data_IF_599700259767
#
_entry.id   IF_599700259767
#
_cell.length_a   1.000
_cell.length_b   1.000
_cell.length_c   1.000
_cell.angle_alpha   90.00
_cell.angle_beta   90.00
_cell.angle_gamma   90.00
#
_symmetry.space_group_name_H-M   'P 1'
#
loop_
_entity.id
_entity.type
_entity.pdbx_description
1 polymer ?
#
# COMPACT_ATOMS: atom_id res chain seq x y z
N UNK A 1 -16.58 3.67 -14.60
CA UNK A 1 -16.25 4.95 -13.78
C UNK A 1 -15.36 5.99 -14.50
N UNK A 2 -14.21 5.48 -15.24
CA UNK A 2 -13.61 6.18 -16.42
C UNK A 2 -14.15 7.38 -17.42
N UNK A 3 -15.14 6.35 -17.97
CA UNK A 3 -15.87 6.36 -19.06
C UNK A 3 -16.96 7.64 -18.96
N UNK A 4 -17.08 8.06 -18.02
CA UNK A 4 -17.77 9.74 -17.32
C UNK A 4 -17.36 11.01 -17.14
N UNK A 5 -15.79 10.85 -16.85
CA UNK A 5 -15.08 12.22 -17.10
C UNK A 5 -15.18 13.14 -18.29
N UNK A 6 -15.20 14.48 -18.10
CA UNK A 6 -15.54 15.31 -18.76
C UNK A 6 -13.58 15.39 -19.52
N UNK A 7 -12.67 14.84 -18.95
CA UNK A 7 -11.34 14.97 -18.97
C UNK A 7 -10.76 14.11 -19.10
N UNK A 8 -10.20 13.76 -20.71
CA UNK A 8 -9.62 12.84 -21.20
C UNK A 8 -7.93 12.24 -20.80
N UNK A 9 -8.22 11.56 -19.32
CA UNK A 9 -6.68 11.39 -18.91
C UNK A 9 -6.09 10.66 -19.87
N UNK A 10 -4.37 10.78 -20.82
CA UNK A 10 -4.12 10.12 -21.73
C UNK A 10 -4.67 8.86 -21.42
N UNK A 11 -4.74 7.72 -22.41
CA UNK A 11 -5.01 6.48 -22.23
C UNK A 11 -3.37 6.18 -22.34
N UNK A 12 -2.32 6.36 -22.50
CA UNK A 12 -0.95 6.01 -21.99
C UNK A 12 -0.62 6.27 -20.43
N UNK A 13 -1.07 7.71 -20.05
CA UNK A 13 -0.68 7.32 -18.78
C UNK A 13 -1.47 6.53 -17.97
N UNK A 14 -3.13 5.95 -18.51
CA UNK A 14 -3.87 5.39 -17.72
C UNK A 14 -3.25 3.53 -17.70
N UNK A 15 -2.27 3.17 -18.99
CA UNK A 15 -1.77 1.96 -18.97
C UNK A 15 -0.54 2.01 -18.25
N UNK A 16 0.15 3.08 -18.24
CA UNK A 16 1.55 3.43 -17.36
C UNK A 16 1.05 3.17 -16.00
N UNK A 17 0.16 3.56 -15.42
CA UNK A 17 -0.09 2.95 -13.76
C UNK A 17 -0.56 2.03 -13.86
N UNK A 18 -1.14 1.26 -14.78
CA UNK A 18 -1.92 0.19 -14.57
C UNK A 18 -0.77 -1.40 -14.14
N UNK A 19 0.37 -0.65 -15.65
CA UNK A 19 1.45 -1.63 -15.71
C UNK A 19 2.43 -1.44 -14.27
N UNK A 20 2.78 -0.01 -13.61
CA UNK A 20 3.60 0.06 -12.36
C UNK A 20 2.41 -0.84 -11.31
N UNK A 21 1.58 -0.18 -11.48
CA UNK A 21 0.31 -0.91 -10.23
C UNK A 21 0.72 -2.92 -10.25
N UNK A 22 0.13 -3.25 -11.18
CA UNK A 22 0.60 -4.39 -11.51
C UNK A 22 2.42 -5.42 -11.17
N UNK A 23 2.59 -4.73 -11.72
CA UNK A 23 4.25 -5.19 -11.70
C UNK A 23 4.31 -4.74 -10.13
N UNK A 24 4.39 -3.83 -9.04
CA UNK A 24 4.52 -3.88 -7.71
C UNK A 24 3.16 -4.82 -7.07
N UNK A 25 2.48 -4.85 -7.41
CA UNK A 25 1.75 -5.91 -6.51
C UNK A 25 2.25 -7.16 -7.25
N UNK A 26 2.69 -7.75 -8.69
CA UNK A 26 3.07 -9.00 -8.84
C UNK A 26 4.68 -9.35 -7.94
N UNK A 27 5.43 -8.17 -7.62
CA UNK A 27 6.62 -8.49 -7.04
C UNK A 27 6.08 -8.55 -5.69
N UNK A 28 5.23 -7.60 -4.91
CA UNK A 28 4.83 -7.97 -3.54
C UNK A 28 4.29 -9.62 -3.18
N UNK A 29 3.63 -10.40 -4.30
CA UNK A 29 3.00 -11.48 -4.14
C UNK A 29 4.52 -12.75 -4.26
N UNK A 30 5.11 -12.31 -5.40
CA UNK A 30 6.13 -13.20 -5.47
C UNK A 30 7.37 -13.19 -4.19
N UNK A 31 7.18 -12.20 -3.03
CA UNK A 31 8.04 -11.47 -2.13
C UNK A 31 6.92 -12.36 -0.98
N UNK A 32 6.12 -12.14 -1.05
CA UNK A 32 5.43 -12.98 0.22
C UNK A 32 4.87 -14.44 0.12
N UNK A 33 5.08 -15.05 -1.40
CA UNK A 33 4.93 -16.41 -1.40
C UNK A 33 6.44 -17.37 -1.02
N UNK A 34 7.51 -16.03 -1.33
CA UNK A 34 8.93 -17.10 -0.97
C UNK A 34 9.17 -16.16 0.56
N UNK A 35 8.97 -15.60 1.14
CA UNK A 35 8.59 -15.60 2.51
C UNK A 35 7.64 -16.37 3.34
N UNK A 36 7.02 -16.78 2.88
CA UNK A 36 5.73 -18.05 3.74
C UNK A 36 6.75 -19.30 3.30
N UNK A 37 7.50 -19.97 2.24
CA UNK A 37 7.77 -21.22 2.32
C UNK A 37 9.19 -20.78 3.44
N UNK A 38 9.91 -19.55 3.45
CA UNK A 38 10.93 -19.86 3.89
C UNK A 38 10.65 -19.92 5.45
N UNK A 39 9.31 -19.34 5.75
CA UNK A 39 9.38 -18.88 7.33
C UNK A 39 8.51 -20.64 7.73
N UNK A 40 8.15 -21.68 6.93
CA UNK A 40 7.72 -23.45 6.77
C UNK A 40 9.26 -23.29 6.94
N UNK A 41 10.05 -23.29 6.72
CA UNK A 41 11.57 -23.85 6.63
C UNK A 41 12.64 -23.33 8.03
N UNK A 42 11.38 -22.61 9.19
CA UNK A 42 12.23 -21.74 9.99
C UNK A 42 13.13 -20.56 10.41
N UNK A 43 12.35 -19.68 9.04
CA UNK A 43 13.13 -18.48 8.98
C UNK A 43 12.88 -17.57 9.76
N UNK A 44 13.66 -17.08 10.55
CA UNK A 44 13.76 -16.39 11.39
C UNK A 44 13.51 -14.89 10.70
N UNK A 45 11.97 -14.02 10.73
CA UNK A 45 12.02 -12.87 10.39
C UNK A 45 12.33 -11.43 10.95
N UNK A 46 13.05 -11.71 11.79
CA UNK A 46 13.95 -10.40 12.74
C UNK A 46 15.51 -10.38 12.03
N UNK A 47 15.74 -11.41 11.97
CA UNK A 47 17.03 -11.71 11.15
C UNK A 47 16.56 -10.72 9.40
N UNK A 48 18.02 -9.94 9.13
CA UNK A 48 17.93 -9.68 7.49
C UNK A 48 18.20 -10.92 6.81
N UNK A 49 18.47 -11.28 5.79
CA UNK A 49 18.13 -12.27 4.75
C UNK A 49 19.10 -13.02 4.87
N UNK A 50 20.61 -11.91 4.71
CA UNK A 50 22.09 -12.31 4.98
C UNK A 50 22.33 -12.85 6.26
N UNK A 51 21.79 -12.80 7.56
CA UNK A 51 22.37 -13.05 8.94
C UNK A 51 21.25 -14.43 8.99
N UNK A 52 20.19 -14.69 8.26
CA UNK A 52 19.76 -15.79 8.28
C UNK A 52 20.58 -16.90 8.19
N UNK A 53 19.86 -17.94 9.30
CA UNK A 53 21.20 -19.08 8.80
C UNK A 53 20.53 -20.02 8.11
N UNK A 54 19.24 -19.78 7.89
CA UNK A 54 18.99 -20.81 6.48
C UNK A 54 18.98 -20.45 5.41
N UNK A 55 19.50 -19.40 4.99
CA UNK A 55 19.67 -18.60 3.74
C UNK A 55 20.93 -18.62 3.45
N UNK A 56 22.03 -18.72 4.77
CA UNK A 56 23.50 -19.33 4.36
C UNK A 56 23.92 -20.53 3.71
N UNK A 57 22.81 -21.56 4.21
CA UNK A 57 22.44 -22.80 3.83
C UNK A 57 22.20 -23.06 2.42
N UNK A 58 21.53 -22.38 1.83
CA UNK A 58 21.18 -22.28 0.41
C UNK A 58 22.84 -22.54 -0.26
N UNK A 59 22.57 -23.27 -1.18
CA UNK A 59 23.69 -23.21 -2.74
C UNK A 59 22.91 -23.34 -3.77
N UNK A 60 23.49 -22.01 -5.38
CA UNK A 60 24.37 -21.88 -4.90
C UNK A 60 24.25 -20.65 -4.38
N UNK A 61 25.58 -19.42 -3.79
CA UNK A 61 25.62 -18.61 -2.77
C UNK A 61 25.29 -17.07 -3.67
N UNK A 62 25.00 -17.08 -5.21
CA UNK A 62 24.27 -16.06 -5.73
C UNK A 62 22.74 -16.10 -6.01
N UNK A 63 22.30 -17.06 -4.98
CA UNK A 63 20.67 -17.05 -5.01
C UNK A 63 20.34 -16.26 -3.76
N UNK A 64 21.33 -16.04 -2.59
CA UNK A 64 21.35 -15.57 -1.40
C UNK A 64 21.21 -13.51 -1.89
N UNK A 65 21.95 -13.08 -2.99
CA UNK A 65 21.74 -11.85 -3.69
C UNK A 65 20.72 -11.67 -4.38
N UNK A 66 20.35 -12.61 -4.76
CA UNK A 66 18.91 -12.68 -5.22
C UNK A 66 17.58 -12.09 -4.85
N UNK A 67 17.56 -13.17 -3.21
CA UNK A 67 17.07 -12.71 -2.42
C UNK A 67 16.72 -11.82 -1.75
N UNK A 68 18.20 -11.18 -1.50
CA UNK A 68 18.32 -9.75 -0.72
C UNK A 68 17.93 -8.60 -2.03
N UNK A 69 17.99 -8.91 -2.91
CA UNK A 69 17.64 -8.13 -4.45
C UNK A 69 16.12 -7.67 -4.42
N UNK A 70 15.58 -9.10 -4.10
CA UNK A 70 13.75 -9.69 -4.12
C UNK A 70 13.80 -8.73 -3.08
N UNK A 71 14.21 -8.83 -1.88
CA UNK A 71 13.62 -8.15 -0.33
C UNK A 71 13.53 -6.98 -0.54
N UNK A 72 14.83 -6.31 -0.86
CA UNK A 72 15.04 -5.06 -1.32
C UNK A 72 13.93 -4.43 -2.29
N UNK A 73 13.89 -4.94 -3.22
CA UNK A 73 12.78 -4.64 -4.52
C UNK A 73 11.63 -4.16 -4.14
N UNK A 74 10.67 -5.47 -3.01
CA UNK A 74 9.59 -5.48 -2.60
C UNK A 74 9.54 -4.44 -1.55
N UNK A 75 10.31 -4.29 -0.35
CA UNK A 75 10.23 -3.77 0.93
C UNK A 75 10.64 -1.69 0.01
N UNK A 76 11.26 -1.70 -0.42
CA UNK A 76 11.48 -0.54 -1.41
C UNK A 76 11.03 -0.10 -2.82
N UNK A 77 11.01 -0.76 -3.81
CA UNK A 77 10.03 -0.02 -5.09
C UNK A 77 8.76 -0.92 -5.12
N UNK A 78 8.17 -1.69 -4.54
CA UNK A 78 7.04 -2.64 -4.73
C UNK A 78 6.22 -1.69 -3.79
N UNK A 79 6.08 -1.15 -2.93
CA UNK A 79 5.88 -0.21 -2.12
C UNK A 79 5.82 1.08 -2.76
N UNK A 80 6.54 2.01 -3.48
CA UNK A 80 6.76 3.06 -4.50
C UNK A 80 5.57 2.67 -5.70
N UNK A 81 5.91 1.57 -6.23
CA UNK A 81 4.89 1.25 -7.40
C UNK A 81 3.97 1.11 -7.01
N UNK A 82 3.29 1.31 -5.75
CA UNK A 82 1.77 0.88 -5.29
C UNK A 82 1.46 2.45 -4.49
N UNK A 83 2.11 3.43 -4.31
CA UNK A 83 1.91 4.32 -3.61
C UNK A 83 1.68 5.43 -4.11
N UNK A 84 2.73 5.38 -5.79
CA UNK A 84 2.28 6.71 -6.54
C UNK A 84 1.04 6.34 -7.33
N UNK A 85 1.04 4.94 -8.18
CA UNK A 85 -0.54 5.20 -8.72
C UNK A 85 -1.77 5.45 -7.77
N UNK A 86 -1.70 4.90 -6.46
CA UNK A 86 -2.58 5.13 -5.93
C UNK A 86 -2.48 6.64 -5.54
N UNK A 87 -1.49 7.42 -5.15
CA UNK A 87 -1.91 8.49 -4.71
C UNK A 87 -2.42 9.53 -6.14
N UNK A 88 -1.99 8.88 -7.25
CA UNK A 88 -2.01 9.70 -8.70
C UNK A 88 -4.05 9.54 -8.60
N UNK A 89 -4.06 8.23 -8.58
CA UNK A 89 -5.88 8.11 -8.66
C UNK A 89 -6.64 8.86 -7.93
N UNK A 90 -5.92 8.74 -6.81
CA UNK A 90 -6.88 9.50 -5.28
C UNK A 90 -6.79 10.88 -6.11
N UNK A 91 -5.66 11.69 -5.82
CA UNK A 91 -5.67 12.68 -6.81
C UNK A 91 -6.55 13.54 -8.03
N UNK A 92 -6.79 12.61 -8.47
CA UNK A 92 -7.19 12.61 -10.21
C UNK A 92 -8.77 12.57 -9.52
N UNK A 93 -9.23 11.87 -8.51
CA UNK A 93 -10.74 11.11 -8.13
C UNK A 93 -11.10 12.73 -7.03
N UNK A 94 -10.11 13.12 -6.34
CA UNK A 94 -10.64 14.44 -5.75
C UNK A 94 -10.32 16.04 -6.29
N UNK A 95 -9.61 16.11 -7.60
CA UNK A 95 -9.62 17.11 -8.43
C UNK A 95 -10.60 16.82 -9.35
N UNK A 96 -11.18 16.05 -9.77
CA UNK A 96 -12.28 15.64 -10.35
C UNK A 96 -13.30 15.63 -9.72
N UNK A 97 -13.71 15.39 -8.62
CA UNK A 97 -15.08 15.62 -7.70
C UNK A 97 -14.87 17.26 -7.18
N UNK A 98 -14.11 17.73 -7.30
CA UNK A 98 -14.28 19.17 -6.75
C UNK A 98 -14.36 20.06 -8.11
N UNK A 99 -14.02 19.74 -9.22
CA UNK A 99 -13.93 20.55 -10.53
C UNK A 99 -15.69 19.79 -11.12
N UNK A 100 -16.14 20.57 -10.06
CA UNK A 100 -17.77 20.54 -11.08
C UNK A 100 -17.94 21.20 -12.40
N UNK A 101 -18.76 20.66 -13.22
CA UNK A 101 -18.74 20.82 -14.70
C UNK A 101 -19.50 22.27 -15.05
N UNK A 102 -18.85 23.35 -14.24
CA UNK A 102 -19.57 24.61 -15.12
C UNK A 102 -18.12 25.72 -14.99
N UNK A 103 -17.80 26.03 -16.11
CA UNK A 103 -17.15 27.21 -16.51
C UNK A 103 -15.56 26.88 -16.61
N UNK A 104 -14.98 26.67 -17.27
CA UNK A 104 -13.22 26.88 -17.90
C UNK A 104 -13.23 28.37 -17.53
N UNK A 105 -13.62 29.10 -16.52
CA UNK A 105 -12.61 30.57 -16.58
C UNK A 105 -11.47 29.61 -15.29
N UNK A 106 -10.24 30.31 -15.31
CA UNK A 106 -8.77 30.22 -14.54
C UNK A 106 -9.37 29.94 -13.32
N UNK A 107 -9.16 28.44 -13.14
CA UNK A 107 -9.34 28.98 -11.71
C UNK A 107 -8.71 29.48 -10.73
N UNK A 108 -9.45 30.36 -9.44
CA UNK A 108 -8.93 31.29 -8.68
C UNK A 108 -7.66 30.55 -8.14
N UNK A 109 -6.42 31.17 -7.74
CA UNK A 109 -5.25 30.43 -6.78
C UNK A 109 -6.23 29.74 -5.57
N UNK A 110 -6.71 31.10 -5.07
CA UNK A 110 -7.87 30.07 -3.83
C UNK A 110 -8.69 29.45 -4.17
N UNK A 111 -8.82 28.65 -5.14
CA UNK A 111 -9.41 27.47 -5.62
C UNK A 111 -8.01 25.58 -5.44
N UNK A 112 -7.25 26.44 -6.16
CA UNK A 112 -6.08 25.68 -6.09
C UNK A 112 -5.90 25.40 -4.49
N UNK A 113 -5.30 26.32 -3.51
CA UNK A 113 -5.51 26.45 -2.22
C UNK A 113 -5.91 25.82 -1.05
N UNK A 114 -7.59 26.23 -1.40
CA UNK A 114 -8.87 25.16 -0.61
C UNK A 114 -9.05 23.75 -0.50
N UNK A 115 -8.18 23.43 -2.12
CA UNK A 115 -8.82 21.90 -2.76
C UNK A 115 -7.76 20.72 -2.30
N UNK A 116 -6.36 21.12 -1.94
CA UNK A 116 -5.53 20.66 -0.83
C UNK A 116 -6.18 20.07 0.22
N UNK A 117 -6.18 20.94 1.42
CA UNK A 117 -6.76 21.19 2.35
C UNK A 117 -7.92 20.22 3.00
N UNK A 118 -8.76 20.02 1.56
CA UNK A 118 -10.05 19.99 1.76
C UNK A 118 -9.96 18.32 1.23
N UNK A 119 -9.48 17.93 0.04
CA UNK A 119 -8.93 16.71 0.56
C UNK A 119 -8.18 15.78 0.83
N UNK A 120 -7.46 16.64 1.94
CA UNK A 120 -6.88 15.75 3.00
C UNK A 120 -7.64 15.84 4.06
N UNK A 121 -8.44 16.35 4.54
CA UNK A 121 -9.53 16.84 5.55
C UNK A 121 -10.20 15.03 5.20
N UNK A 122 -11.18 15.29 4.08
CA UNK A 122 -11.70 13.87 3.28
C UNK A 122 -10.98 12.77 3.90
N UNK A 123 -9.62 12.66 3.28
CA UNK A 123 -8.68 11.57 3.45
C UNK A 123 -8.31 11.03 4.74
N UNK A 124 -8.48 12.08 5.31
CA UNK A 124 -8.14 11.72 6.93
C UNK A 124 -9.53 11.00 7.39
N UNK A 125 -10.88 11.62 6.97
CA UNK A 125 -11.87 11.39 7.82
C UNK A 125 -12.00 10.05 7.49
N UNK A 126 -11.96 9.72 6.00
CA UNK A 126 -12.06 8.15 5.61
C UNK A 126 -11.01 7.11 6.22
N UNK A 127 -10.10 7.59 6.29
CA UNK A 127 -8.98 6.85 7.22
C UNK A 127 -9.50 6.53 8.45
N UNK A 128 -10.00 7.73 8.98
CA UNK A 128 -10.24 7.33 10.75
C UNK A 128 -11.57 6.35 10.22
N UNK A 129 -12.24 7.04 9.94
CA UNK A 129 -13.69 5.75 9.82
C UNK A 129 -13.06 4.31 9.39
N UNK A 130 -12.07 3.57 8.23
CA UNK A 130 -11.61 2.67 8.48
C UNK A 130 -10.85 1.95 9.67
N UNK A 131 -9.76 2.83 10.12
CA UNK A 131 -9.10 2.39 11.15
C UNK A 131 -10.20 1.94 12.43
N UNK A 132 -11.39 2.62 12.74
CA UNK A 132 -12.56 2.14 13.92
C UNK A 132 -13.25 1.33 13.38
N UNK A 133 -14.09 1.20 12.33
CA UNK A 133 -14.06 -0.16 11.16
C UNK A 133 -13.50 -1.53 11.80
N UNK A 134 -12.09 -1.02 11.36
CA UNK A 134 -11.07 -2.49 11.43
C UNK A 134 -11.43 -2.39 13.07
N UNK A 135 -10.67 -1.63 13.84
CA UNK A 135 -10.79 -2.13 15.60
C UNK A 135 -11.99 -2.62 15.65
N UNK A 136 -13.15 -2.28 15.34
CA UNK A 136 -14.66 -2.63 15.69
C UNK A 136 -14.50 -4.27 15.19
N UNK A 137 -14.29 -4.30 14.17
CA UNK A 137 -14.16 -5.74 13.76
C UNK A 137 -12.89 -6.56 14.31
N UNK A 138 -11.57 -6.85 14.61
CA UNK A 138 -10.63 -6.90 15.57
C UNK A 138 -11.75 -7.39 17.11
N UNK A 139 -12.42 -6.07 17.71
CA UNK A 139 -12.81 -5.87 18.72
C UNK A 139 -13.91 -7.14 18.97
N UNK A 140 -14.70 -7.69 17.68
CA UNK A 140 -15.47 -8.51 17.60
C UNK A 140 -15.32 -9.95 17.43
N UNK A 141 -14.07 -10.37 17.49
CA UNK A 141 -13.23 -11.55 16.67
C UNK A 141 -12.88 -12.24 18.26
N UNK A 142 -13.72 -13.51 18.11
CA UNK A 142 -13.89 -14.20 19.35
C UNK A 142 -12.17 -14.91 19.50
N UNK A 143 -11.48 -15.04 19.06
CA UNK A 143 -10.34 -16.02 19.03
C UNK A 143 -9.28 -14.92 19.75
N UNK A 144 -9.15 -13.59 19.03
CA UNK A 144 -8.41 -12.97 20.14
C UNK A 144 -9.25 -12.51 21.18
N UNK A 145 -10.24 -12.20 21.55
CA UNK A 145 -10.83 -12.21 22.71
C UNK A 145 -11.13 -12.85 23.47
N UNK A 146 -10.35 -14.07 23.36
CA UNK A 146 -9.77 -15.19 24.32
C UNK A 146 -8.46 -15.19 24.63
N UNK A 147 -7.87 -14.71 23.60
CA UNK A 147 -6.34 -14.43 24.44
C UNK A 147 -5.78 -13.50 24.77
N UNK A 148 -6.48 -12.38 24.71
CA UNK A 148 -5.96 -10.90 25.42
C UNK A 148 -7.17 -10.06 25.78
N UNK A 149 -8.49 -10.40 26.59
CA UNK A 149 -9.48 -9.89 27.27
C UNK A 149 -8.85 -8.65 27.71
N UNK A 150 -8.70 -7.68 27.70
CA UNK A 150 -8.25 -6.65 28.09
C UNK A 150 -7.47 -5.86 27.15
N UNK A 151 -8.18 -4.58 27.21
CA UNK A 151 -8.29 -3.57 25.85
C UNK A 151 -6.67 -3.11 25.92
N UNK A 152 -5.90 -3.44 26.96
CA UNK A 152 -4.15 -2.92 27.11
C UNK A 152 -3.25 -4.11 26.58
N UNK A 153 -2.78 -4.45 25.89
CA UNK A 153 -1.76 -5.63 25.07
C UNK A 153 -0.61 -5.59 26.46
N UNK A 154 -0.64 -5.98 27.81
CA UNK A 154 0.77 -6.20 28.68
C UNK A 154 1.30 -7.58 28.09
N UNK A 155 2.80 -6.82 27.38
CA UNK A 155 3.30 -7.73 27.07
C UNK A 155 4.22 -8.85 27.79
N UNK A 156 4.25 -10.21 28.12
CA UNK A 156 4.43 -11.49 28.74
C UNK A 156 6.16 -11.57 28.98
N UNK A 157 6.58 -11.59 30.36
CA UNK A 157 7.99 -12.06 30.98
C UNK A 157 9.09 -12.57 29.84
#
# INVERSE_FOLDING_TARGET
LIERSPRVVSRTAIYICIITFVMGASIHLVGDSINHRLILSGYQLHLSVRENPIIKDLKPASLIDSFELLYYYDEHLGHLLWYIPFFIILFIYFSGCFSSSEEQRKMPVSGWLLLGPSALYYCFGVTVLLVTLWVAFLWNDPVLRHKYPRLFYVPEP
#
